data_IF_535396177544
#
_entry.id   IF_535396177544
#
_cell.length_a   1.000
_cell.length_b   1.000
_cell.length_c   1.000
_cell.angle_alpha   90.00
_cell.angle_beta   90.00
_cell.angle_gamma   90.00
#
_symmetry.space_group_name_H-M   'P 1'
#
loop_
_entity.id
_entity.type
_entity.pdbx_description
1 polymer ?
#
# COMPACT_ATOMS: atom_id res chain seq x y z
N UNK A 1 -17.05 3.47 6.52
CA UNK A 1 -17.62 4.43 6.29
C UNK A 1 -17.53 5.13 4.99
N UNK A 2 -18.59 5.25 4.11
CA UNK A 2 -18.55 5.52 2.95
C UNK A 2 -18.94 7.31 2.31
N UNK A 3 -17.79 7.51 1.43
CA UNK A 3 -17.55 9.13 1.14
C UNK A 3 -16.07 9.77 1.89
N UNK A 4 -15.29 8.91 1.97
CA UNK A 4 -13.86 9.21 2.72
C UNK A 4 -13.28 9.27 1.54
N UNK A 5 -12.39 10.46 1.01
CA UNK A 5 -11.69 11.21 -0.33
C UNK A 5 -10.65 9.91 0.02
N UNK A 6 -10.45 9.65 -0.97
CA UNK A 6 -8.95 8.63 -1.16
C UNK A 6 -8.23 8.68 -2.23
N UNK A 7 -6.78 8.82 -1.95
CA UNK A 7 -5.79 8.06 -2.77
C UNK A 7 -5.10 7.15 -2.66
N UNK A 8 -4.42 6.45 -4.18
CA UNK A 8 -3.86 5.31 -4.00
C UNK A 8 -2.95 5.43 -4.55
N UNK A 9 -1.26 5.64 -3.93
CA UNK A 9 -0.18 5.86 -4.96
C UNK A 9 0.44 4.27 -5.14
N UNK A 10 0.86 4.55 -5.91
CA UNK A 10 1.69 2.92 -7.34
C UNK A 10 2.88 3.36 -6.53
N UNK A 11 3.68 2.82 -5.45
CA UNK A 11 4.91 3.32 -5.18
C UNK A 11 5.85 1.82 -5.52
N UNK A 12 5.09 0.92 -6.22
CA UNK A 12 6.15 -0.07 -6.63
C UNK A 12 6.81 0.51 -8.31
N UNK A 13 7.89 0.93 -8.15
CA UNK A 13 8.37 1.73 -9.14
C UNK A 13 9.58 0.93 -10.19
N UNK A 14 9.11 -0.35 -9.45
CA UNK A 14 9.93 -1.71 -10.26
C UNK A 14 9.43 -3.09 -10.84
N UNK A 15 8.18 -2.73 -10.53
CA UNK A 15 7.16 -3.41 -11.38
C UNK A 15 5.44 -3.02 -10.98
N UNK A 16 4.95 -2.01 -11.53
CA UNK A 16 3.87 -1.50 -11.36
C UNK A 16 2.99 -2.22 -11.76
N UNK A 17 1.85 -2.34 -10.90
CA UNK A 17 0.99 -3.00 -11.44
C UNK A 17 -0.40 -2.35 -11.47
N UNK A 18 -0.62 -1.02 -10.53
CA UNK A 18 -1.84 -0.33 -10.75
C UNK A 18 -1.92 0.08 -11.34
N UNK A 19 -1.64 0.32 -12.21
CA UNK A 19 -2.13 0.82 -13.63
C UNK A 19 -2.84 -0.03 -14.51
N UNK A 20 -2.38 -1.19 -14.55
CA UNK A 20 -3.20 -2.38 -15.28
C UNK A 20 -4.81 -2.71 -14.64
N UNK A 21 -4.61 -2.67 -13.48
CA UNK A 21 -6.12 -2.48 -12.40
C UNK A 21 -7.11 -1.79 -12.69
N UNK A 22 -7.15 -0.30 -12.82
CA UNK A 22 -7.61 0.26 -13.02
C UNK A 22 -8.04 1.13 -14.28
N UNK A 23 -7.14 0.13 -15.10
CA UNK A 23 -7.18 0.44 -16.96
C UNK A 23 -7.02 2.10 -16.86
N UNK A 24 -5.78 2.37 -16.55
CA UNK A 24 -5.36 4.17 -16.58
C UNK A 24 -3.83 4.20 -17.41
N UNK A 25 -3.59 5.29 -17.93
CA UNK A 25 -2.29 5.48 -18.13
C UNK A 25 -1.03 5.45 -17.24
N UNK A 26 0.44 4.82 -17.85
CA UNK A 26 1.41 5.38 -16.60
C UNK A 26 2.27 5.62 -17.66
N UNK A 27 2.41 6.52 -18.62
CA UNK A 27 2.94 7.66 -18.94
C UNK A 27 3.91 8.63 -18.20
N UNK A 28 2.90 8.84 -17.10
CA UNK A 28 3.00 10.15 -16.64
C UNK A 28 2.73 9.64 -15.15
N UNK A 29 3.68 9.12 -14.40
CA UNK A 29 2.95 8.98 -12.54
C UNK A 29 4.42 9.67 -11.65
N UNK A 30 4.66 9.15 -10.41
CA UNK A 30 5.74 9.29 -9.27
C UNK A 30 7.22 9.23 -10.11
N UNK A 31 7.44 8.56 -11.26
CA UNK A 31 8.74 8.58 -11.21
C UNK A 31 9.51 9.94 -12.48
N UNK A 32 8.45 10.63 -13.03
CA UNK A 32 8.22 12.06 -13.88
C UNK A 32 8.30 12.77 -12.76
N UNK A 33 7.06 12.84 -11.87
CA UNK A 33 7.17 13.97 -10.28
C UNK A 33 9.13 13.85 -9.46
N UNK A 34 9.20 12.59 -9.47
CA UNK A 34 10.22 12.31 -8.86
C UNK A 34 11.62 12.82 -9.36
N UNK A 35 11.79 12.64 -10.79
CA UNK A 35 12.88 12.99 -11.74
C UNK A 35 12.94 14.11 -12.27
N UNK A 36 11.53 14.94 -12.99
CA UNK A 36 11.64 16.10 -13.94
C UNK A 36 10.52 16.68 -12.79
N UNK A 37 10.43 16.83 -11.32
CA UNK A 37 9.39 17.65 -11.00
C UNK A 37 7.78 18.08 -11.85
N UNK A 38 7.23 17.06 -12.64
CA UNK A 38 6.21 17.37 -12.78
C UNK A 38 4.93 17.89 -11.95
N UNK A 39 4.09 18.19 -12.57
CA UNK A 39 3.44 18.99 -11.29
C UNK A 39 2.23 18.10 -10.85
N UNK A 40 1.93 17.94 -9.76
CA UNK A 40 1.09 16.95 -9.14
C UNK A 40 -0.55 17.15 -9.69
N UNK A 41 -0.40 17.73 -9.96
CA UNK A 41 -1.96 17.95 -10.93
C UNK A 41 -2.06 17.12 -11.98
N UNK A 42 -0.85 16.56 -12.54
CA UNK A 42 -0.45 15.85 -13.89
C UNK A 42 -0.21 14.46 -13.14
N UNK A 43 -0.53 14.13 -12.42
CA UNK A 43 0.16 12.94 -11.98
C UNK A 43 -1.11 12.38 -11.00
N UNK A 44 -2.03 12.95 -10.31
CA UNK A 44 -3.18 13.11 -9.96
C UNK A 44 -4.37 12.34 -11.03
N UNK A 45 -4.49 11.44 -10.91
CA UNK A 45 -5.42 11.24 -11.91
C UNK A 45 -6.82 10.60 -10.87
N UNK A 46 -8.28 10.42 -11.67
CA UNK A 46 -9.29 10.09 -11.38
C UNK A 46 -9.56 8.62 -11.50
N UNK A 47 -9.92 7.66 -10.92
CA UNK A 47 -10.99 7.04 -10.90
C UNK A 47 -11.81 6.39 -11.34
N UNK A 48 -12.35 5.57 -11.89
CA UNK A 48 -13.90 5.19 -12.23
C UNK A 48 -15.10 4.97 -10.65
N UNK A 49 -13.87 4.98 -9.61
CA UNK A 49 -15.02 4.71 -9.15
C UNK A 49 -14.86 6.19 -7.96
N UNK A 50 -16.05 6.59 -7.42
CA UNK A 50 -16.40 7.81 -6.98
C UNK A 50 -15.61 7.91 -5.52
N UNK A 51 -14.91 9.19 -5.35
CA UNK A 51 -14.29 9.85 -3.84
C UNK A 51 -12.40 8.79 -4.19
N UNK A 52 -12.68 8.05 -5.21
CA UNK A 52 -11.18 7.71 -5.16
C UNK A 52 -10.03 7.94 -6.85
N UNK A 53 -8.93 8.70 -6.18
CA UNK A 53 -7.93 9.20 -7.13
C UNK A 53 -7.28 8.21 -7.08
N UNK A 54 -5.87 8.29 -8.17
CA UNK A 54 -4.81 7.16 -8.42
C UNK A 54 -3.60 8.45 -9.08
N UNK A 55 -2.37 7.79 -7.87
CA UNK A 55 -0.89 8.31 -8.96
C UNK A 55 -0.44 6.92 -9.43
N UNK A 56 -0.46 6.54 -10.39
CA UNK A 56 0.19 5.82 -11.19
C UNK A 56 1.78 5.78 -10.99
N UNK A 57 2.87 4.57 -11.11
CA UNK A 57 3.81 5.05 -10.82
C UNK A 57 4.77 5.85 -11.74
N UNK A 58 4.42 5.88 -13.01
CA UNK A 58 5.06 6.40 -14.24
C UNK A 58 6.10 4.95 -14.80
N UNK A 59 6.82 5.06 -15.84
CA UNK A 59 7.75 4.36 -16.21
C UNK A 59 8.54 4.01 -14.99
N UNK A 60 9.03 2.57 -15.25
CA UNK A 60 9.90 2.10 -14.15
C UNK A 60 11.53 3.05 -13.77
N UNK A 61 11.13 3.18 -12.75
CA UNK A 61 12.53 3.90 -12.34
C UNK A 61 13.28 2.62 -11.01
N UNK A 62 14.80 2.58 -11.53
CA UNK A 62 15.86 1.41 -10.96
C UNK A 62 16.53 1.92 -10.06
N UNK A 63 16.59 3.15 -9.66
CA UNK A 63 17.43 4.01 -8.50
C UNK A 63 16.33 5.00 -7.65
N UNK A 64 14.89 4.00 -7.80
CA UNK A 64 13.87 4.73 -6.50
C UNK A 64 14.16 5.09 -5.18
N UNK A 65 14.92 3.81 -4.21
CA UNK A 65 14.99 4.33 -3.35
C UNK A 65 16.19 5.45 -2.54
N UNK A 66 17.39 5.77 -4.22
CA UNK A 66 18.12 6.91 -3.78
C UNK A 66 17.13 8.58 -3.49
N UNK A 67 16.34 8.21 -4.20
CA UNK A 67 15.10 9.47 -4.17
C UNK A 67 14.04 9.44 -3.31
N UNK A 68 14.13 8.73 -3.09
CA UNK A 68 13.15 8.17 -1.69
C UNK A 68 13.45 8.92 -0.15
N UNK A 69 14.80 7.97 -0.41
CA UNK A 69 15.88 8.40 0.61
C UNK A 69 15.97 9.98 0.90
N UNK A 70 16.15 10.51 -0.36
CA UNK A 70 16.46 12.23 -0.60
C UNK A 70 14.98 13.02 -0.24
N UNK A 71 14.24 12.17 0.24
CA UNK A 71 12.80 13.05 0.53
C UNK A 71 11.83 13.77 -0.59
N UNK A 72 12.29 13.17 -1.96
CA UNK A 72 11.98 13.96 -3.17
C UNK A 72 10.27 13.86 -2.77
N UNK A 73 9.32 12.98 -2.27
CA UNK A 73 8.09 12.66 -1.86
C UNK A 73 7.55 13.90 -0.99
N UNK A 74 8.36 14.19 0.06
CA UNK A 74 8.32 14.87 1.30
C UNK A 74 6.94 15.92 0.73
N UNK A 75 6.95 16.74 0.07
CA UNK A 75 6.28 18.13 -0.47
C UNK A 75 4.84 16.96 -0.93
N UNK A 76 4.73 15.93 -2.01
CA UNK A 76 4.01 15.45 -2.18
C UNK A 76 2.70 14.85 -1.39
N UNK A 77 3.88 13.98 -0.31
CA UNK A 77 2.88 13.28 0.79
C UNK A 77 1.95 14.66 1.44
N UNK A 78 3.12 15.77 2.04
CA UNK A 78 2.06 16.70 2.81
C UNK A 78 1.28 17.80 2.04
N UNK A 79 0.93 17.72 0.62
CA UNK A 79 -0.02 18.44 0.11
C UNK A 79 -1.17 17.29 0.07
N UNK A 80 -0.76 16.14 -0.20
CA UNK A 80 -1.82 14.37 -0.17
C UNK A 80 -2.57 15.07 1.12
N UNK A 81 -2.06 14.71 2.18
CA UNK A 81 -2.61 14.70 3.36
C UNK A 81 -3.38 16.17 4.02
N UNK A 82 -3.08 17.39 2.99
CA UNK A 82 -4.03 18.46 3.05
C UNK A 82 -5.40 17.95 2.63
N UNK A 83 -5.70 17.63 1.10
CA UNK A 83 -6.05 17.28 0.36
C UNK A 83 -7.29 15.63 0.60
N UNK A 84 -6.92 14.83 0.93
CA UNK A 84 -7.34 13.25 1.07
C UNK A 84 -7.53 12.87 3.14
N UNK A 85 -8.36 12.38 2.82
CA UNK A 85 -8.81 11.33 4.15
C UNK A 85 -8.08 10.45 4.46
N UNK A 86 -7.68 9.74 3.42
CA UNK A 86 -7.08 8.54 3.50
C UNK A 86 -5.92 7.88 2.13
N UNK A 87 -4.43 8.27 2.30
CA UNK A 87 -3.87 7.73 1.43
C UNK A 87 -3.13 6.19 1.64
N UNK A 88 -3.44 5.64 0.58
CA UNK A 88 -3.06 4.11 0.03
C UNK A 88 -1.56 4.03 -0.27
N UNK A 89 -0.69 3.56 0.47
CA UNK A 89 0.81 3.64 -1.03
C UNK A 89 1.01 1.86 -0.69
N UNK A 90 0.72 1.80 -2.21
CA UNK A 90 0.90 -0.21 -2.45
C UNK A 90 2.30 0.57 -2.67
N UNK A 91 3.39 -1.13 -2.05
CA UNK A 91 5.06 -0.80 -2.02
C UNK A 91 5.35 -2.07 -2.81
N UNK A 92 6.79 -2.24 -2.86
CA UNK A 92 7.52 -3.67 -3.44
C UNK A 92 7.61 -4.21 -2.40
N UNK A 93 7.54 -5.69 -2.26
CA UNK A 93 7.30 -7.02 -1.12
C UNK A 93 8.26 -6.49 -0.37
N UNK A 94 7.71 -6.45 1.24
CA UNK A 94 8.36 -6.33 1.80
C UNK A 94 9.77 -7.01 2.23
N UNK A 95 10.97 -7.16 2.47
CA UNK A 95 12.22 -8.13 2.78
C UNK A 95 13.01 -8.39 1.41
N UNK A 96 13.00 -7.89 0.24
CA UNK A 96 13.45 -8.14 -0.54
C UNK A 96 13.54 -6.71 -1.43
N UNK A 97 13.53 -5.87 -1.12
CA UNK A 97 14.02 -4.40 -1.29
C UNK A 97 13.65 -2.85 -0.55
N UNK A 98 14.49 -2.11 -0.12
CA UNK A 98 15.04 -1.28 0.40
C UNK A 98 13.72 -0.33 0.69
N UNK A 99 12.93 -0.15 -0.81
CA UNK A 99 12.19 0.89 -1.19
C UNK A 99 10.73 0.87 -0.11
N UNK A 100 10.50 -0.51 0.27
CA UNK A 100 8.93 -0.62 1.16
C UNK A 100 9.52 -0.31 2.33
N UNK A 101 10.52 -0.51 3.10
CA UNK A 101 11.37 0.47 4.15
C UNK A 101 11.55 1.86 4.20
N UNK A 102 11.75 2.10 3.34
CA UNK A 102 11.80 3.83 3.14
C UNK A 102 10.18 4.44 3.19
N UNK A 103 9.25 3.96 2.58
CA UNK A 103 7.88 4.41 2.37
C UNK A 103 7.54 4.51 3.99
N UNK A 104 7.93 3.60 4.48
CA UNK A 104 7.25 3.66 6.05
C UNK A 104 7.25 4.74 6.75
N UNK A 105 8.26 5.70 6.79
CA UNK A 105 8.22 6.89 7.09
C UNK A 105 7.13 8.00 6.58
N UNK A 106 6.39 7.78 5.69
CA UNK A 106 5.11 8.22 5.13
C UNK A 106 3.79 7.63 5.90
N UNK A 107 4.19 6.55 6.47
CA UNK A 107 3.01 5.51 6.70
C UNK A 107 2.57 5.59 8.34
N UNK A 108 1.36 6.22 8.64
CA UNK A 108 1.09 5.56 10.04
C UNK A 108 0.37 4.43 10.49
N UNK A 109 0.16 3.86 9.79
CA UNK A 109 0.13 2.15 9.98
C UNK A 109 0.44 1.86 8.84
N UNK A 110 1.48 0.37 9.09
CA UNK A 110 1.77 -0.44 8.06
C UNK A 110 1.13 -1.80 8.09
N UNK A 111 0.61 -2.31 6.70
CA UNK A 111 0.09 -3.89 6.52
C UNK A 111 0.70 -4.69 6.18
N UNK A 112 1.62 -5.54 6.42
CA UNK A 112 2.13 -6.45 6.27
C UNK A 112 1.15 -7.61 5.49
N UNK A 113 0.88 -7.98 4.28
CA UNK A 113 0.38 -9.07 3.22
C UNK A 113 1.22 -10.24 3.22
N UNK A 114 0.11 -11.38 4.29
CA UNK A 114 0.71 -12.22 3.87
C UNK A 114 0.00 -12.97 3.28
N UNK A 115 0.40 -14.39 2.00
CA UNK A 115 -0.59 -15.11 0.95
C UNK A 115 -0.40 -16.43 1.80
N UNK A 116 -1.44 -16.93 2.21
CA UNK A 116 -1.64 -18.46 2.65
C UNK A 116 -0.91 -19.29 1.63
N UNK A 117 -0.29 -20.32 2.05
CA UNK A 117 0.32 -21.29 1.17
C UNK A 117 1.34 -20.60 -0.21
N UNK A 118 1.66 -19.60 0.24
CA UNK A 118 2.86 -18.90 -0.77
C UNK A 118 3.77 -18.17 -0.27
N UNK A 119 3.56 -17.45 1.21
CA UNK A 119 4.43 -16.92 1.66
C UNK A 119 4.99 -17.31 2.59
N UNK A 120 6.60 -17.48 2.06
CA UNK A 120 7.83 -18.31 2.86
C UNK A 120 7.92 -17.93 4.44
N UNK A 121 7.80 -18.83 5.35
CA UNK A 121 8.02 -19.08 6.90
C UNK A 121 8.70 -17.67 7.24
N UNK A 122 10.40 -18.44 6.73
CA UNK A 122 11.99 -17.41 6.68
C UNK A 122 11.71 -15.69 6.34
N UNK A 123 10.94 -16.18 5.52
CA UNK A 123 10.70 -14.61 5.06
C UNK A 123 10.24 -13.80 5.19
N UNK A 124 8.87 -14.44 5.78
CA UNK A 124 7.83 -13.69 7.22
C UNK A 124 8.50 -13.05 8.45
N UNK A 125 9.40 -13.99 9.08
CA UNK A 125 9.87 -14.22 10.16
C UNK A 125 11.45 -13.13 9.85
N UNK A 126 12.16 -12.59 8.78
CA UNK A 126 12.75 -11.93 8.82
C UNK A 126 12.15 -10.38 8.00
N UNK A 127 11.30 -10.01 7.47
CA UNK A 127 10.75 -8.92 7.71
C UNK A 127 9.92 -8.53 8.97
N UNK A 128 9.39 -9.32 9.48
CA UNK A 128 9.28 -8.98 10.91
C UNK A 128 10.35 -8.26 11.86
N UNK A 129 11.60 -9.11 11.71
CA UNK A 129 12.95 -8.41 12.38
C UNK A 129 13.27 -7.36 11.87
N UNK A 130 13.04 -6.96 10.37
CA UNK A 130 13.49 -5.89 9.86
C UNK A 130 12.67 -4.92 10.53
N UNK A 131 11.40 -5.53 10.35
CA UNK A 131 10.49 -4.30 11.29
C UNK A 131 10.91 -3.85 12.76
N UNK A 132 11.28 -4.90 13.58
CA UNK A 132 12.01 -4.40 15.06
C UNK A 132 13.12 -3.80 14.65
N UNK A 133 13.78 -3.85 14.27
CA UNK A 133 15.07 -3.22 13.92
C UNK A 133 15.21 -1.88 13.71
N UNK A 134 14.20 -1.29 12.20
CA UNK A 134 13.58 -0.47 11.66
C UNK A 134 12.43 0.62 12.90
N UNK A 135 12.78 -0.28 13.94
CA UNK A 135 11.49 0.02 15.25
C UNK A 135 10.07 0.74 14.57
N UNK A 136 9.73 0.00 13.55
CA UNK A 136 8.38 -0.23 12.70
C UNK A 136 7.28 -0.54 13.67
N UNK A 137 6.85 -0.26 14.83
CA UNK A 137 6.03 -0.22 16.10
C UNK A 137 4.61 -0.28 15.61
N UNK A 138 4.05 0.30 14.60
CA UNK A 138 2.51 0.60 14.36
C UNK A 138 2.51 -0.45 12.56
N UNK A 139 2.20 -1.95 12.78
CA UNK A 139 1.90 -2.77 11.90
C UNK A 139 0.48 -3.49 12.03
N UNK A 140 0.03 -4.12 11.53
CA UNK A 140 -0.74 -5.30 11.33
C UNK A 140 -0.41 -6.06 10.35
N UNK A 141 -1.25 -7.65 10.22
CA UNK A 141 -0.58 -8.55 9.43
C UNK A 141 -1.78 -8.90 8.55
N UNK A 142 -1.74 -8.95 7.72
CA UNK A 142 -3.13 -9.29 6.51
C UNK A 142 -2.99 -10.97 5.80
N UNK A 143 -3.84 -11.96 6.61
CA UNK A 143 -3.74 -13.05 5.97
C UNK A 143 -4.32 -13.20 5.02
N UNK A 144 -4.34 -13.13 4.03
CA UNK A 144 -4.44 -13.15 2.28
C UNK A 144 -4.69 -14.56 1.61
N UNK A 145 -5.48 -14.88 0.75
CA UNK A 145 -6.13 -15.90 -0.11
C UNK A 145 -6.37 -17.19 0.78
N UNK A 146 -6.85 -17.15 1.76
CA UNK A 146 -7.51 -18.16 2.43
C UNK A 146 -8.50 -19.25 2.17
N UNK A 147 -8.50 -20.19 1.52
CA UNK A 147 -9.17 -21.15 1.21
C UNK A 147 -10.15 -21.66 2.37
N UNK A 148 -11.03 -20.86 2.80
CA UNK A 148 -11.92 -21.27 4.24
C UNK A 148 -12.04 -22.68 4.04
N UNK A 149 -13.23 -23.04 2.68
CA UNK A 149 -13.48 -24.35 2.55
C UNK A 149 -12.25 -25.53 2.58
N UNK A 150 -10.99 -25.24 1.79
CA UNK A 150 -10.14 -26.15 2.09
C UNK A 150 -9.35 -26.36 3.74
N UNK A 151 -9.17 -25.44 4.56
CA UNK A 151 -8.44 -25.04 5.44
C UNK A 151 -9.11 -25.66 6.97
N UNK A 152 -8.15 -25.98 7.51
CA UNK A 152 -9.36 -27.14 9.00
C UNK A 152 -10.16 -26.11 9.58
N UNK A 153 -9.93 -24.62 9.32
CA UNK A 153 -11.02 -23.71 9.72
C UNK A 153 -12.35 -23.49 8.94
N UNK A 154 -12.47 -24.34 7.95
CA UNK A 154 -14.40 -25.02 7.23
C UNK A 154 -15.17 -25.59 8.80
N UNK A 155 -14.28 -26.08 9.13
CA UNK A 155 -15.38 -26.67 10.73
C UNK A 155 -16.02 -25.55 11.49
N UNK A 156 -14.80 -24.15 11.46
CA UNK A 156 -14.80 -23.06 12.53
C UNK A 156 -16.40 -22.32 11.92
N UNK A 157 -16.38 -21.94 10.56
CA UNK A 157 -17.69 -21.10 9.58
C UNK A 157 -18.60 -21.49 9.60
N UNK A 158 -18.87 -23.30 10.23
CA UNK A 158 -20.33 -23.64 10.60
C UNK A 158 -20.87 -22.90 12.20
N UNK A 159 -19.53 -22.84 13.05
CA UNK A 159 -19.95 -22.13 14.08
C UNK A 159 -20.13 -20.75 13.87
N UNK A 160 -19.93 -19.85 13.41
CA UNK A 160 -19.65 -18.51 13.16
C UNK A 160 -21.02 -18.18 12.41
N UNK A 161 -21.36 -18.81 11.38
CA UNK A 161 -22.75 -18.71 10.93
C UNK A 161 -24.15 -18.06 11.40
N UNK A 162 -23.86 -18.51 13.02
CA UNK A 162 -25.20 -18.76 13.95
C UNK A 162 -24.89 -17.08 14.37
N UNK A 163 -23.91 -16.34 14.90
CA UNK A 163 -23.84 -15.60 15.66
C UNK A 163 -22.76 -14.58 15.47
N UNK A 164 -23.43 -13.48 15.24
CA UNK A 164 -23.12 -11.65 14.54
C UNK A 164 -22.22 -11.34 13.49
N UNK A 165 -22.54 -10.57 13.18
CA UNK A 165 -22.12 -9.24 12.24
C UNK A 165 -20.86 -8.21 12.95
N UNK A 166 -19.47 -8.15 12.78
CA UNK A 166 -19.19 -7.20 12.74
C UNK A 166 -19.20 -5.44 12.25
N UNK A 167 -19.77 -4.70 13.31
CA UNK A 167 -19.24 -3.25 12.74
C UNK A 167 -18.04 -2.76 13.36
N UNK A 168 -17.25 -2.47 12.14
CA UNK A 168 -15.59 -1.75 12.33
C UNK A 168 -15.96 -0.27 12.28
N UNK A 169 -15.87 1.00 12.91
CA UNK A 169 -15.33 1.86 13.33
C UNK A 169 -14.33 2.24 12.85
N UNK A 170 -13.31 2.56 11.74
CA UNK A 170 -12.08 2.97 11.62
C UNK A 170 -12.28 4.62 11.86
N UNK A 171 -11.60 5.38 12.95
CA UNK A 171 -10.98 6.41 12.69
C UNK A 171 -10.10 6.75 11.72
N UNK A 172 -9.50 7.82 11.01
CA UNK A 172 -8.52 8.19 9.81
C UNK A 172 -7.02 7.27 9.96
N UNK A 173 -7.47 5.94 9.20
CA UNK A 173 -6.61 5.19 8.33
C UNK A 173 -5.60 5.69 7.44
N UNK A 174 -4.17 5.32 7.73
CA UNK A 174 -3.26 4.97 5.93
C UNK A 174 -2.98 3.88 6.22
N UNK A 175 -2.53 3.41 5.41
CA UNK A 175 -2.28 1.99 4.74
C UNK A 175 -1.30 2.15 3.61
N UNK A 176 0.06 1.22 4.28
CA UNK A 176 0.64 0.55 3.60
C UNK A 176 0.78 -0.83 3.23
N UNK A 177 0.66 -1.38 1.86
CA UNK A 177 -0.15 -2.80 1.33
C UNK A 177 1.45 -3.25 0.62
#
# INVERSE_FOLDING_TARGET
SVGNKTIVMDCDLRRPTLHEKFNISNEIGLSQYMINHTPKEEIILKSDIENLHIIPSGPILPNSSELIEAGVLDDLIEYLKGVYDYIIIDTTPAGIVADASLMTKYASLVLLVCRNNYTRKDVFAETLNLFNITKIENYDVVFNDLNIKKSRYGRYDRYYKKEHRPVISMGKLRMLL
#
